data_IF_393673644371
#
_entry.id   IF_393673644371
#
_cell.length_a   1.000
_cell.length_b   1.000
_cell.length_c   1.000
_cell.angle_alpha   90.00
_cell.angle_beta   90.00
_cell.angle_gamma   90.00
#
_symmetry.space_group_name_H-M   'P 1'
#
loop_
_entity.id
_entity.type
_entity.pdbx_description
1 polymer ?
#
# COMPACT_ATOMS: atom_id res chain seq x y z
N UNK A 1 7.06 -65.65 2.82
CA UNK A 1 6.35 -65.80 4.31
C UNK A 1 7.17 -64.71 5.16
N UNK A 2 6.88 -63.50 4.59
CA UNK A 2 7.51 -62.61 5.47
C UNK A 2 8.75 -62.22 6.37
N UNK A 3 9.97 -62.13 5.42
CA UNK A 3 11.18 -61.21 6.21
C UNK A 3 11.25 -60.27 6.68
N UNK A 4 10.99 -60.16 8.56
CA UNK A 4 11.39 -59.16 9.02
C UNK A 4 12.85 -58.27 9.03
N UNK A 5 12.26 -57.44 8.35
CA UNK A 5 13.46 -56.36 8.46
C UNK A 5 13.56 -55.59 9.93
N UNK A 6 14.96 -56.03 10.22
CA UNK A 6 14.85 -54.89 11.65
C UNK A 6 15.11 -53.57 11.18
N UNK A 7 14.45 -52.32 11.49
CA UNK A 7 14.76 -51.32 10.88
C UNK A 7 15.29 -50.82 12.71
N UNK A 8 16.87 -50.98 12.59
CA UNK A 8 17.04 -49.91 13.71
C UNK A 8 16.88 -48.37 13.40
N UNK A 9 16.29 -47.44 14.40
CA UNK A 9 16.12 -45.80 14.40
C UNK A 9 18.00 -45.35 14.26
N UNK A 10 18.34 -44.91 13.17
CA UNK A 10 19.23 -44.35 13.42
C UNK A 10 18.94 -42.48 13.95
N UNK A 11 19.04 -42.78 15.77
CA UNK A 11 18.72 -40.95 15.96
C UNK A 11 19.97 -39.95 15.59
N UNK A 12 19.98 -39.10 14.60
CA UNK A 12 20.54 -38.28 14.55
C UNK A 12 20.13 -37.20 15.47
N UNK A 13 21.58 -37.34 16.29
CA UNK A 13 21.23 -35.76 17.25
C UNK A 13 21.43 -34.22 16.76
N UNK A 14 19.92 -34.01 16.24
CA UNK A 14 20.00 -32.37 15.73
C UNK A 14 19.27 -32.11 17.35
N UNK A 15 20.56 -31.46 18.31
CA UNK A 15 19.99 -30.38 19.43
C UNK A 15 19.92 -29.18 18.80
N UNK A 16 18.42 -29.09 19.31
CA UNK A 16 17.46 -28.25 19.38
C UNK A 16 16.70 -28.41 20.46
N UNK A 17 17.34 -27.78 21.19
CA UNK A 17 16.81 -27.44 22.85
C UNK A 17 15.78 -26.86 22.98
N UNK A 18 14.95 -26.50 21.97
CA UNK A 18 13.51 -25.70 22.45
C UNK A 18 12.76 -26.61 23.53
N UNK A 19 12.41 -26.40 24.85
CA UNK A 19 11.26 -27.04 26.28
C UNK A 19 9.99 -27.35 24.77
N UNK A 20 9.55 -28.79 25.10
CA UNK A 20 8.02 -28.11 24.95
C UNK A 20 7.13 -27.47 25.47
N UNK A 21 7.47 -26.33 25.28
CA UNK A 21 6.62 -25.11 25.60
C UNK A 21 5.68 -25.28 24.58
N UNK A 22 4.33 -25.30 24.73
CA UNK A 22 3.02 -25.50 24.34
C UNK A 22 2.78 -23.72 23.54
N UNK A 23 3.65 -22.66 23.38
CA UNK A 23 3.42 -21.56 23.54
C UNK A 23 3.99 -21.19 21.91
N UNK A 24 2.65 -20.71 21.08
CA UNK A 24 2.34 -20.73 19.87
C UNK A 24 3.03 -19.29 18.96
N UNK A 25 3.23 -18.61 20.04
CA UNK A 25 3.56 -16.57 19.73
C UNK A 25 4.50 -16.05 21.10
N UNK A 26 5.59 -15.71 20.51
CA UNK A 26 6.71 -15.35 21.26
C UNK A 26 6.84 -13.55 21.28
N UNK A 27 6.05 -12.74 21.78
CA UNK A 27 6.07 -11.31 21.20
C UNK A 27 7.66 -10.75 21.28
N UNK A 28 8.16 -10.92 22.39
CA UNK A 28 9.51 -10.31 22.46
C UNK A 28 10.56 -10.65 21.39
N UNK A 29 10.11 -12.16 21.45
CA UNK A 29 11.45 -12.90 20.22
C UNK A 29 10.91 -13.00 18.70
N UNK A 30 9.76 -12.25 18.69
CA UNK A 30 8.97 -11.84 17.00
C UNK A 30 9.54 -10.70 16.64
N UNK A 31 9.37 -9.52 17.72
CA UNK A 31 9.47 -8.08 17.24
C UNK A 31 10.96 -8.12 17.56
N UNK A 32 11.98 -8.75 18.25
CA UNK A 32 13.60 -8.71 17.40
C UNK A 32 13.97 -8.31 16.14
N UNK A 33 13.38 -8.89 15.60
CA UNK A 33 13.71 -8.91 14.00
C UNK A 33 12.75 -7.87 13.05
N UNK A 34 11.77 -7.27 14.08
CA UNK A 34 11.19 -6.02 13.55
C UNK A 34 11.93 -4.86 14.39
N UNK A 35 12.01 -4.69 15.07
CA UNK A 35 13.38 -3.75 16.23
C UNK A 35 14.47 -3.46 15.29
N UNK A 36 15.10 -3.94 14.71
CA UNK A 36 16.24 -4.25 14.19
C UNK A 36 16.16 -3.67 12.62
N UNK A 37 15.03 -3.34 11.81
CA UNK A 37 14.52 -2.62 10.46
C UNK A 37 13.63 -1.78 11.06
N UNK A 38 13.70 -1.03 12.10
CA UNK A 38 13.17 0.49 12.26
C UNK A 38 14.82 1.49 11.72
N UNK A 39 13.99 2.49 11.09
CA UNK A 39 15.18 2.85 9.94
C UNK A 39 15.67 3.89 11.32
N UNK A 40 17.05 4.15 10.87
CA UNK A 40 17.54 5.51 12.02
C UNK A 40 17.97 7.02 11.40
N UNK A 41 17.59 6.71 10.46
CA UNK A 41 17.93 7.91 9.06
C UNK A 41 16.77 8.43 9.03
N UNK A 42 16.84 10.23 9.31
CA UNK A 42 16.01 11.19 9.31
C UNK A 42 14.43 10.82 8.06
N UNK A 43 15.32 10.72 7.14
CA UNK A 43 14.33 10.52 5.27
C UNK A 43 13.69 9.18 5.52
N UNK A 44 13.62 8.01 6.11
CA UNK A 44 13.27 6.99 5.81
C UNK A 44 12.00 6.57 6.84
N UNK A 45 10.86 6.60 6.25
CA UNK A 45 9.70 5.91 6.57
C UNK A 45 9.94 4.87 7.88
N UNK A 46 9.63 5.76 8.54
CA UNK A 46 9.14 4.05 10.21
C UNK A 46 7.88 3.53 9.85
N UNK A 47 6.97 3.96 8.67
CA UNK A 47 6.10 2.93 8.83
C UNK A 47 5.44 2.27 7.18
N UNK A 48 6.76 2.36 6.76
CA UNK A 48 6.39 1.67 5.69
C UNK A 48 6.88 0.28 6.04
N UNK A 49 5.69 -0.43 5.37
CA UNK A 49 5.80 -1.96 5.71
C UNK A 49 5.07 -2.65 4.58
N UNK A 50 5.89 -3.72 4.09
CA UNK A 50 5.48 -4.32 2.65
C UNK A 50 5.11 -3.41 1.46
N UNK A 51 5.49 -2.16 1.53
CA UNK A 51 5.16 -1.21 0.39
C UNK A 51 6.67 -0.66 -0.66
N UNK A 52 6.58 -1.17 -1.40
CA UNK A 52 7.22 -1.48 -2.50
C UNK A 52 7.17 -0.12 -3.54
N UNK A 53 8.42 -0.19 -4.44
CA UNK A 53 9.10 1.47 -5.12
C UNK A 53 7.36 1.23 -5.78
N UNK A 54 7.25 0.01 -6.97
CA UNK A 54 6.14 0.00 -7.78
C UNK A 54 4.86 0.52 -7.71
N UNK A 55 4.48 0.12 -6.07
CA UNK A 55 2.92 0.83 -5.43
C UNK A 55 3.57 2.10 -5.58
N UNK A 56 4.00 2.50 -5.06
CA UNK A 56 4.59 4.03 -4.45
C UNK A 56 4.65 4.82 -6.36
N UNK A 57 5.26 4.16 -7.38
CA UNK A 57 5.20 4.56 -8.32
C UNK A 57 3.86 5.27 -9.29
N UNK A 58 3.10 3.82 -9.02
CA UNK A 58 1.90 3.28 -9.28
C UNK A 58 0.88 4.58 -8.81
N UNK A 59 0.85 4.70 -7.48
CA UNK A 59 0.18 5.64 -6.57
C UNK A 59 0.84 7.54 -6.91
N UNK A 60 1.77 7.25 -6.93
CA UNK A 60 2.04 8.89 -7.87
C UNK A 60 2.20 8.93 -9.55
N UNK A 61 1.51 8.23 -10.27
CA UNK A 61 1.04 7.99 -11.44
C UNK A 61 -0.75 8.28 -11.20
N UNK A 62 -1.05 7.65 -10.46
CA UNK A 62 -2.51 7.66 -10.73
C UNK A 62 -2.81 9.42 -9.87
N UNK A 63 -2.27 9.49 -8.87
CA UNK A 63 -2.18 11.12 -8.77
C UNK A 63 -1.83 12.33 -9.32
N UNK A 64 -0.86 11.84 -10.45
CA UNK A 64 -0.92 12.73 -11.78
C UNK A 64 -2.27 12.67 -12.55
N UNK A 65 -2.60 11.54 -12.56
CA UNK A 65 -3.93 10.98 -13.66
C UNK A 65 -4.97 11.71 -13.12
N UNK A 66 -5.35 11.64 -11.90
CA UNK A 66 -6.51 12.28 -11.25
C UNK A 66 -6.23 14.19 -11.29
N UNK A 67 -5.39 14.35 -11.02
CA UNK A 67 -4.90 15.84 -11.63
C UNK A 67 -4.97 16.65 -12.64
N UNK A 68 -4.78 15.54 -13.76
CA UNK A 68 -5.02 15.81 -15.12
C UNK A 68 -6.35 16.03 -15.78
N UNK A 69 -7.14 15.10 -15.05
CA UNK A 69 -8.75 14.88 -15.07
C UNK A 69 -9.73 16.07 -14.52
N UNK A 70 -8.91 16.75 -13.26
CA UNK A 70 -9.76 17.27 -13.11
C UNK A 70 -9.70 18.58 -13.58
N UNK A 71 -8.04 18.89 -14.42
CA UNK A 71 -7.57 20.34 -14.47
C UNK A 71 -8.73 20.68 -16.11
N UNK A 72 -8.91 19.43 -17.10
CA UNK A 72 -9.56 18.56 -18.03
C UNK A 72 -10.65 19.19 -17.93
N UNK A 73 -11.56 18.68 -17.09
CA UNK A 73 -12.68 18.75 -16.56
C UNK A 73 -13.10 20.86 -16.09
N UNK A 74 -12.37 21.20 -15.45
CA UNK A 74 -12.23 22.65 -15.04
C UNK A 74 -11.68 23.58 -16.56
N UNK A 75 -11.70 22.62 -17.62
CA UNK A 75 -11.40 23.80 -18.94
C UNK A 75 -12.61 23.82 -19.60
N UNK A 76 -13.09 22.07 -19.45
CA UNK A 76 -14.67 22.31 -19.97
C UNK A 76 -15.91 22.79 -19.17
N UNK A 77 -15.59 23.25 -18.38
CA UNK A 77 -16.63 24.15 -17.27
C UNK A 77 -16.25 25.31 -18.03
N UNK A 78 -15.20 25.88 -18.07
CA UNK A 78 -14.78 27.05 -18.82
C UNK A 78 -15.05 26.96 -20.19
N UNK A 79 -15.59 26.46 -20.78
CA UNK A 79 -15.99 26.21 -22.01
C UNK A 79 -17.88 26.94 -22.03
N UNK A 80 -18.08 25.81 -21.04
CA UNK A 80 -19.35 25.79 -21.40
C UNK A 80 -20.39 27.21 -20.23
N UNK A 81 -19.13 27.46 -19.58
CA UNK A 81 -19.80 28.86 -18.71
C UNK A 81 -19.69 30.47 -19.46
N UNK A 82 -19.05 30.15 -20.55
CA UNK A 82 -19.07 31.53 -21.58
C UNK A 82 -20.48 31.68 -21.59
N UNK A 83 -20.80 33.32 -22.00
CA UNK A 83 -21.83 34.12 -22.73
C UNK A 83 -22.21 33.57 -23.46
N UNK A 84 -21.44 33.34 -24.73
CA UNK A 84 -22.11 32.75 -26.21
C UNK A 84 -21.96 30.77 -26.10
N UNK A 85 -22.17 30.32 -25.18
CA UNK A 85 -22.31 28.85 -24.76
C UNK A 85 -23.38 28.64 -24.19
N UNK A 86 -23.26 29.24 -22.87
CA UNK A 86 -24.28 29.88 -21.62
C UNK A 86 -25.31 28.35 -21.61
N UNK A 87 -24.63 27.13 -21.08
CA UNK A 87 -24.75 26.08 -20.85
C UNK A 87 -24.67 26.03 -19.48
N UNK A 88 -25.61 26.48 -18.80
CA UNK A 88 -24.71 26.89 -17.13
C UNK A 88 -25.09 25.32 -16.34
N UNK A 89 -26.21 24.59 -16.85
CA UNK A 89 -26.03 22.86 -16.09
C UNK A 89 -25.11 22.40 -16.43
N UNK A 90 -24.43 22.27 -17.59
CA UNK A 90 -23.11 21.41 -18.03
C UNK A 90 -21.96 21.66 -17.11
N UNK A 91 -21.82 23.50 -17.30
CA UNK A 91 -20.61 23.86 -16.84
C UNK A 91 -20.93 23.69 -15.26
N UNK A 92 -22.06 24.09 -14.71
CA UNK A 92 -22.19 23.52 -13.07
C UNK A 92 -21.31 22.15 -12.78
N UNK A 93 -21.82 21.13 -13.80
CA UNK A 93 -21.54 19.49 -13.50
C UNK A 93 -20.13 19.85 -13.75
N UNK A 94 -19.59 19.78 -14.42
CA UNK A 94 -18.04 19.68 -15.12
C UNK A 94 -17.25 20.77 -13.60
N UNK A 95 -17.85 21.60 -13.20
CA UNK A 95 -17.04 22.32 -12.16
C UNK A 95 -17.20 21.51 -10.97
N UNK A 96 -18.59 20.80 -10.68
CA UNK A 96 -18.11 19.73 -9.30
C UNK A 96 -17.55 18.67 -9.79
N UNK A 97 -17.26 18.18 -10.97
CA UNK A 97 -16.49 17.33 -11.33
C UNK A 97 -14.81 17.44 -10.97
N UNK A 98 -14.80 18.29 -11.72
CA UNK A 98 -12.88 19.55 -11.29
C UNK A 98 -13.13 18.83 -9.85
N UNK A 99 -13.98 19.93 -9.05
CA UNK A 99 -13.60 19.59 -7.81
C UNK A 99 -13.13 18.05 -7.12
N UNK A 100 -14.66 17.43 -7.59
CA UNK A 100 -14.28 16.19 -6.76
C UNK A 100 -13.09 14.98 -7.74
N UNK A 101 -12.61 15.28 -8.61
CA UNK A 101 -10.95 14.08 -9.04
C UNK A 101 -9.90 14.85 -7.93
N UNK A 102 -10.17 16.20 -8.06
CA UNK A 102 -8.90 16.68 -7.17
C UNK A 102 -9.02 16.62 -5.77
N UNK A 103 -10.03 16.04 -5.12
CA UNK A 103 -10.38 15.73 -3.86
C UNK A 103 -9.53 14.23 -4.17
N UNK A 104 -10.28 13.52 -5.46
CA UNK A 104 -9.36 11.96 -5.08
C UNK A 104 -7.40 12.11 -5.18
N UNK A 105 -7.45 13.32 -6.04
CA UNK A 105 -5.97 13.18 -5.96
C UNK A 105 -5.19 13.65 -4.58
N UNK A 106 -6.04 14.16 -3.56
CA UNK A 106 -5.46 14.70 -2.54
C UNK A 106 -5.75 13.37 -1.65
N UNK A 107 -6.82 12.31 -1.63
CA UNK A 107 -6.79 11.33 -0.95
C UNK A 107 -5.72 9.95 -1.32
N UNK A 108 -5.36 10.24 -2.19
CA UNK A 108 -4.03 9.67 -2.93
C UNK A 108 -2.95 9.69 -2.17
N UNK A 109 -2.47 11.52 -2.58
CA UNK A 109 -1.42 11.72 -1.31
C UNK A 109 -1.84 11.56 -0.16
N UNK A 110 -2.75 11.77 -0.08
CA UNK A 110 -3.01 11.28 1.80
C UNK A 110 -2.43 10.13 2.38
N UNK A 111 -2.61 8.93 1.91
CA UNK A 111 -2.39 7.40 1.37
C UNK A 111 -0.74 7.33 1.42
N UNK A 112 0.00 8.00 0.40
CA UNK A 112 1.00 8.05 0.43
C UNK A 112 2.13 8.59 1.11
N UNK A 113 1.43 9.47 2.29
CA UNK A 113 2.52 9.91 2.88
C UNK A 113 3.44 9.02 4.36
#
# INVERSE_FOLDING_TARGET
>A
MFMGKNLVPCATKDSNNHPLTDVIFEPFEEVKKELNLVPTVPQASLARKKYTNDYKATIKEQISVEYNVSYVYHVIFAYFDRDNVALKGLAKVFKESSEEERVHAEKLMEYQV
#
